data_IF_887213044216
#
_entry.id   IF_887213044216
#
_cell.length_a   1.000
_cell.length_b   1.000
_cell.length_c   1.000
_cell.angle_alpha   90.00
_cell.angle_beta   90.00
_cell.angle_gamma   90.00
#
_symmetry.space_group_name_H-M   'P 1'
#
loop_
_entity.id
_entity.type
_entity.pdbx_description
1 polymer ?
#
# COMPACT_ATOMS: atom_id res chain seq x y z
N UNK A 1 -9.91 -48.60 -20.14
CA UNK A 1 -10.43 -48.18 -18.39
C UNK A 1 -9.49 -47.07 -18.41
N UNK A 2 -10.38 -45.89 -17.37
CA UNK A 2 -9.82 -44.81 -17.22
C UNK A 2 -9.94 -45.27 -15.27
N UNK A 3 -8.93 -44.63 -14.99
CA UNK A 3 -9.36 -44.98 -12.78
C UNK A 3 -10.05 -43.68 -12.97
N UNK A 4 -11.05 -43.21 -12.36
CA UNK A 4 -11.84 -42.63 -11.93
C UNK A 4 -11.50 -41.99 -10.58
N UNK A 5 -10.78 -40.75 -10.09
CA UNK A 5 -10.70 -40.45 -8.55
C UNK A 5 -11.63 -39.29 -8.59
N UNK A 6 -12.38 -39.30 -7.16
CA UNK A 6 -13.74 -38.38 -6.58
C UNK A 6 -12.89 -37.75 -5.37
N UNK A 7 -13.27 -36.30 -5.05
CA UNK A 7 -12.80 -35.83 -3.57
C UNK A 7 -14.25 -35.19 -3.16
N UNK A 8 -14.58 -35.47 -2.27
CA UNK A 8 -15.47 -34.54 -1.46
C UNK A 8 -15.15 -33.71 -0.60
N UNK A 9 -15.79 -32.67 -0.17
CA UNK A 9 -15.35 -31.90 1.09
C UNK A 9 -17.07 -31.56 2.27
N UNK A 10 -16.76 -32.33 2.99
CA UNK A 10 -17.39 -31.89 4.10
C UNK A 10 -16.96 -30.47 4.63
N UNK A 11 -17.98 -28.97 5.01
CA UNK A 11 -17.55 -28.14 5.84
C UNK A 11 -18.59 -27.63 6.58
N UNK A 12 -18.83 -27.13 7.45
CA UNK A 12 -20.33 -26.73 7.81
C UNK A 12 -19.66 -25.34 8.82
N UNK A 13 -20.90 -24.56 8.16
CA UNK A 13 -20.98 -22.64 8.20
C UNK A 13 -20.33 -22.71 9.67
N UNK A 14 -19.53 -21.70 9.58
CA UNK A 14 -19.07 -21.15 11.18
C UNK A 14 -20.35 -20.12 11.82
N UNK A 15 -20.02 -19.93 13.04
CA UNK A 15 -21.22 -19.37 13.67
C UNK A 15 -21.38 -18.30 13.56
N UNK A 16 -22.64 -17.62 13.26
CA UNK A 16 -22.83 -16.23 13.21
C UNK A 16 -23.00 -15.14 14.66
N UNK A 17 -21.92 -14.48 14.52
CA UNK A 17 -21.96 -13.15 15.88
C UNK A 17 -21.11 -12.33 15.60
N UNK A 18 -21.87 -11.23 16.35
CA UNK A 18 -22.18 -9.61 15.87
C UNK A 18 -21.24 -8.87 15.44
N UNK A 19 -21.77 -7.90 14.51
CA UNK A 19 -20.92 -6.70 13.80
C UNK A 19 -20.27 -6.07 14.38
N UNK A 20 -19.22 -5.60 14.13
CA UNK A 20 -18.40 -4.38 14.38
C UNK A 20 -17.83 -3.76 13.18
N UNK A 21 -18.15 -2.83 12.70
CA UNK A 21 -17.69 -2.13 11.69
C UNK A 21 -15.99 -1.78 11.45
N UNK A 22 -15.29 -2.64 11.13
CA UNK A 22 -13.39 -2.91 10.64
C UNK A 22 -13.47 -2.33 9.73
N UNK A 23 -12.88 -1.09 9.30
CA UNK A 23 -12.82 -0.85 7.87
C UNK A 23 -11.11 -1.91 7.44
N UNK A 24 -11.18 -2.53 6.49
CA UNK A 24 -10.27 -3.50 6.25
C UNK A 24 -8.56 -3.09 5.72
N UNK A 25 -7.97 -3.49 5.97
CA UNK A 25 -6.84 -3.15 5.31
C UNK A 25 -6.22 -4.15 4.08
N UNK A 26 -6.93 -4.36 2.63
CA UNK A 26 -6.31 -4.65 1.98
C UNK A 26 -5.27 -3.63 1.37
N UNK A 27 -4.37 -3.59 2.18
CA UNK A 27 -3.49 -2.28 1.99
C UNK A 27 -2.82 -2.41 0.74
N UNK A 28 -2.64 -1.96 -0.34
CA UNK A 28 -1.96 -1.26 -1.63
C UNK A 28 -0.75 -0.29 -0.74
N UNK A 29 0.53 -1.07 -0.47
CA UNK A 29 1.03 0.08 -0.85
C UNK A 29 1.91 0.76 -1.75
N UNK A 30 2.08 1.85 -1.97
CA UNK A 30 2.47 3.09 -3.39
C UNK A 30 4.09 3.41 -2.63
N UNK A 31 4.81 2.66 -3.52
CA UNK A 31 6.27 3.68 -3.37
C UNK A 31 6.67 4.24 -4.47
N UNK A 32 7.16 5.47 -4.58
CA UNK A 32 7.86 5.95 -5.69
C UNK A 32 9.12 5.78 -5.08
N UNK A 33 10.06 4.81 -6.00
CA UNK A 33 11.15 4.61 -5.90
C UNK A 33 11.99 5.83 -6.87
N UNK A 34 13.00 6.43 -5.97
CA UNK A 34 14.02 7.31 -6.96
C UNK A 34 15.17 6.03 -7.55
N UNK A 35 15.21 5.80 -8.95
CA UNK A 35 16.26 5.41 -9.28
C UNK A 35 17.25 6.47 -9.65
N UNK A 36 18.57 7.00 -8.77
CA UNK A 36 19.52 7.27 -8.35
C UNK A 36 20.11 6.87 -10.09
N UNK A 37 20.03 6.92 -11.31
CA UNK A 37 21.30 6.30 -11.65
C UNK A 37 22.57 6.59 -12.12
N UNK A 38 23.02 6.90 -11.12
CA UNK A 38 24.11 6.52 -10.18
C UNK A 38 24.61 5.48 -10.02
N UNK A 39 25.31 4.33 -10.98
CA UNK A 39 25.79 3.64 -10.51
C UNK A 39 27.08 3.53 -9.11
N UNK A 40 27.20 2.57 -8.07
CA UNK A 40 28.45 2.52 -7.34
C UNK A 40 29.31 2.35 -7.91
N UNK A 41 30.34 3.75 -7.71
CA UNK A 41 31.53 3.96 -7.73
C UNK A 41 32.18 3.02 -7.74
N UNK A 42 32.63 2.10 -9.11
CA UNK A 42 33.77 1.23 -9.03
C UNK A 42 34.67 1.34 -10.22
N UNK A 43 35.83 1.47 -9.72
CA UNK A 43 36.92 1.29 -9.60
C UNK A 43 37.44 1.35 -11.76
N UNK A 44 37.68 2.10 -11.62
CA UNK A 44 38.62 2.39 -12.81
C UNK A 44 38.81 1.56 -13.96
N UNK A 45 38.53 1.67 -14.91
CA UNK A 45 38.82 0.96 -16.32
C UNK A 45 38.33 1.16 -17.83
N UNK A 46 38.83 2.06 -18.91
CA UNK A 46 38.45 2.48 -19.84
C UNK A 46 38.28 1.43 -20.81
N UNK A 47 37.30 1.30 -21.60
CA UNK A 47 36.51 1.18 -23.26
C UNK A 47 35.64 1.77 -23.64
N UNK A 48 35.27 2.24 -25.06
CA UNK A 48 35.30 3.30 -25.53
C UNK A 48 33.53 2.45 -26.58
N UNK A 49 32.72 3.72 -26.75
CA UNK A 49 32.15 4.39 -28.04
C UNK A 49 31.57 2.84 -28.43
N UNK A 50 30.22 2.64 -29.09
CA UNK A 50 28.95 3.24 -30.41
C UNK A 50 28.00 2.55 -29.92
N UNK A 51 27.01 3.35 -30.19
CA UNK A 51 25.37 3.65 -30.80
C UNK A 51 24.52 2.74 -30.10
N UNK A 52 23.06 3.39 -30.26
CA UNK A 52 21.85 3.22 -30.51
C UNK A 52 21.54 1.40 -30.79
N UNK A 53 20.36 0.92 -29.95
CA UNK A 53 18.85 0.45 -30.51
C UNK A 53 18.28 0.02 -29.11
N UNK A 54 16.78 0.14 -29.67
CA UNK A 54 15.97 0.23 -28.57
C UNK A 54 15.61 -1.36 -27.83
N UNK A 55 15.34 -1.46 -26.69
CA UNK A 55 15.15 -2.52 -26.21
C UNK A 55 13.92 -3.28 -25.32
N UNK A 56 13.03 -3.78 -26.09
CA UNK A 56 12.37 -4.29 -25.70
C UNK A 56 12.41 -4.76 -24.65
N UNK A 57 11.76 -5.26 -23.31
CA UNK A 57 12.09 -6.53 -22.18
C UNK A 57 10.91 -7.56 -22.71
N UNK A 58 11.11 -8.46 -23.42
CA UNK A 58 10.51 -9.77 -23.16
C UNK A 58 10.79 -10.60 -21.85
N UNK A 59 9.39 -10.92 -21.39
CA UNK A 59 9.92 -11.61 -19.88
C UNK A 59 10.32 -13.25 -20.26
N UNK A 60 11.37 -13.75 -19.61
CA UNK A 60 11.73 -15.25 -20.35
C UNK A 60 11.18 -15.96 -19.06
N UNK A 61 10.45 -17.14 -18.86
CA UNK A 61 10.74 -17.91 -18.37
C UNK A 61 11.49 -18.68 -18.49
N UNK A 62 12.24 -19.46 -17.54
CA UNK A 62 13.28 -20.75 -17.74
C UNK A 62 12.96 -21.43 -16.23
N UNK A 63 12.46 -22.93 -16.63
CA UNK A 63 12.15 -23.46 -15.91
C UNK A 63 13.93 -24.39 -15.71
N UNK A 64 13.75 -24.98 -14.59
CA UNK A 64 15.36 -25.45 -14.31
C UNK A 64 16.19 -25.49 -13.58
N UNK A 65 16.92 -25.60 -12.56
CA UNK A 65 17.63 -26.01 -12.08
C UNK A 65 17.88 -27.02 -10.47
N UNK A 66 18.70 -27.48 -9.81
CA UNK A 66 19.13 -28.76 -9.14
C UNK A 66 19.39 -28.23 -8.13
N UNK A 67 18.83 -29.13 -6.93
CA UNK A 67 19.37 -28.92 -5.88
C UNK A 67 20.70 -29.30 -5.43
N UNK A 68 21.49 -28.79 -4.25
CA UNK A 68 22.70 -28.72 -2.93
C UNK A 68 22.92 -27.88 -2.17
N UNK A 69 21.87 -27.96 -0.91
CA UNK A 69 22.75 -27.97 0.79
C UNK A 69 23.75 -26.71 0.72
N UNK A 70 23.31 -25.74 1.69
CA UNK A 70 23.60 -24.68 2.73
C UNK A 70 22.58 -23.79 3.36
N UNK A 71 22.71 -22.97 4.05
CA UNK A 71 21.78 -22.85 5.51
C UNK A 71 20.78 -21.73 5.30
N UNK A 72 19.65 -22.25 5.51
CA UNK A 72 18.75 -21.16 6.18
C UNK A 72 18.29 -19.24 5.29
N UNK A 73 18.68 -19.21 4.04
CA UNK A 73 17.78 -18.10 3.04
C UNK A 73 16.38 -18.08 2.88
N UNK A 74 16.00 -16.77 3.21
CA UNK A 74 14.94 -16.26 2.90
C UNK A 74 13.90 -16.97 2.04
N UNK A 75 14.06 -18.15 1.56
CA UNK A 75 12.85 -18.65 0.95
C UNK A 75 11.96 -20.00 1.03
N UNK A 76 11.86 -19.94 2.60
CA UNK A 76 11.06 -20.75 2.85
C UNK A 76 9.51 -20.29 3.42
N UNK A 77 9.41 -18.67 2.71
CA UNK A 77 8.07 -18.31 3.38
C UNK A 77 7.18 -18.03 1.88
N UNK A 78 8.10 -18.54 0.31
CA UNK A 78 7.54 -18.53 -0.97
C UNK A 78 6.98 -19.82 -1.06
N UNK A 79 6.17 -20.56 -0.70
CA UNK A 79 5.68 -21.68 -1.19
C UNK A 79 4.61 -22.66 -0.42
N UNK A 80 3.78 -21.26 0.28
CA UNK A 80 2.26 -21.54 0.59
C UNK A 80 1.38 -20.40 -0.38
N UNK A 81 0.50 -21.36 -1.33
CA UNK A 81 -0.82 -20.52 -2.14
C UNK A 81 -1.86 -19.75 -0.77
N UNK A 82 -1.31 -19.26 -0.46
CA UNK A 82 -2.08 -18.03 0.62
C UNK A 82 -2.55 -17.05 -0.75
N UNK A 83 -3.12 -17.62 -1.30
CA UNK A 83 -4.54 -16.67 -2.12
C UNK A 83 -4.81 -16.06 -0.43
N UNK A 84 -4.58 -14.50 -0.51
CA UNK A 84 -5.96 -13.44 0.50
C UNK A 84 -7.02 -13.96 0.38
N UNK A 85 -7.25 -14.26 1.43
CA UNK A 85 -8.94 -15.00 1.69
C UNK A 85 -9.85 -14.33 1.79
N UNK A 86 -10.74 -14.16 1.13
CA UNK A 86 -12.04 -13.20 1.29
C UNK A 86 -12.53 -12.87 2.74
N UNK A 87 -12.93 -11.68 3.28
CA UNK A 87 -13.88 -11.26 3.90
C UNK A 87 -14.83 -11.19 4.30
N UNK A 88 -15.58 -11.75 5.41
CA UNK A 88 -17.26 -11.99 5.31
C UNK A 88 -17.91 -12.26 3.78
N UNK A 89 -18.66 -12.09 3.21
CA UNK A 89 -19.41 -12.57 1.50
C UNK A 89 -18.74 -12.25 0.50
N UNK A 90 -17.70 -11.10 0.87
CA UNK A 90 -17.03 -10.20 -0.34
C UNK A 90 -15.72 -11.13 -0.35
N UNK A 91 -15.73 -11.28 -2.13
CA UNK A 91 -14.67 -12.58 -2.75
C UNK A 91 -13.37 -11.70 -3.02
N UNK A 92 -13.71 -10.11 -3.13
CA UNK A 92 -12.78 -9.46 -3.28
C UNK A 92 -12.67 -7.94 -2.59
N UNK A 93 -11.13 -7.55 -2.53
CA UNK A 93 -11.14 -6.49 -1.18
C UNK A 93 -11.16 -5.00 -2.57
N UNK A 94 -11.59 -4.51 -2.04
CA UNK A 94 -12.10 -3.13 -2.70
C UNK A 94 -10.64 -2.04 -2.66
N UNK A 95 -9.95 -2.13 -2.39
CA UNK A 95 -8.86 -1.30 -2.04
C UNK A 95 -7.67 -1.90 -3.06
N UNK A 96 -7.67 -3.13 -3.08
CA UNK A 96 -6.78 -3.97 -4.05
C UNK A 96 -7.04 -3.98 -5.03
N UNK A 97 -8.60 -4.27 -5.87
CA UNK A 97 -8.46 -3.66 -7.03
C UNK A 97 -8.36 -2.19 -7.51
N UNK A 98 -8.82 -1.14 -6.43
CA UNK A 98 -8.24 0.12 -6.91
C UNK A 98 -7.14 0.22 -6.97
N UNK A 99 -6.02 -0.04 -6.28
CA UNK A 99 -4.60 -0.18 -6.35
C UNK A 99 -4.11 -1.03 -8.14
N UNK A 100 -4.73 -2.64 -8.42
CA UNK A 100 -4.70 -2.98 -9.34
C UNK A 100 -4.82 -1.94 -10.53
N UNK A 101 -6.12 -1.29 -10.71
CA UNK A 101 -6.59 -0.45 -11.49
C UNK A 101 -5.36 0.85 -11.86
N UNK A 102 -5.35 1.58 -10.89
CA UNK A 102 -4.24 2.79 -10.40
C UNK A 102 -2.89 1.99 -11.42
N UNK A 103 -1.65 1.05 -11.12
CA UNK A 103 -1.21 0.11 -11.66
C UNK A 103 -1.36 0.23 -13.23
N UNK A 104 -2.71 0.00 -14.15
CA UNK A 104 -2.74 -0.23 -15.31
C UNK A 104 -2.59 1.29 -16.02
N UNK A 105 -3.35 2.34 -15.25
CA UNK A 105 -3.27 3.34 -15.63
C UNK A 105 -1.87 4.24 -15.48
N UNK A 106 -0.95 3.89 -14.72
CA UNK A 106 0.65 4.69 -14.57
C UNK A 106 0.33 5.66 -13.88
N UNK A 107 1.35 6.41 -13.36
CA UNK A 107 1.83 7.85 -13.62
C UNK A 107 2.75 8.36 -14.22
N UNK A 108 2.93 8.18 -15.27
CA UNK A 108 3.76 8.91 -16.10
C UNK A 108 5.04 7.87 -16.08
N UNK A 109 6.16 8.21 -17.03
CA UNK A 109 7.18 7.78 -17.12
C UNK A 109 8.36 8.08 -16.02
N UNK A 110 8.36 9.51 -15.33
CA UNK A 110 8.81 9.87 -14.50
C UNK A 110 8.51 9.44 -13.01
N UNK A 111 7.33 8.40 -13.11
CA UNK A 111 7.36 7.97 -11.23
C UNK A 111 7.59 6.46 -11.77
N UNK A 112 8.36 5.66 -10.96
CA UNK A 112 8.42 4.68 -10.83
C UNK A 112 7.50 3.86 -9.03
N UNK A 113 6.38 3.35 -9.69
CA UNK A 113 5.41 2.68 -9.49
C UNK A 113 5.56 1.33 -8.37
N UNK A 114 5.96 1.25 -7.35
CA UNK A 114 5.89 -0.23 -7.03
C UNK A 114 4.62 -0.24 -6.09
N UNK A 115 4.06 -1.70 -5.91
CA UNK A 115 2.53 -2.24 -5.58
C UNK A 115 3.10 -3.14 -4.85
N UNK A 116 2.68 -3.26 -3.36
CA UNK A 116 3.02 -4.49 -2.23
C UNK A 116 0.99 -4.39 -1.76
N UNK A 117 0.89 -5.98 -1.77
CA UNK A 117 -0.05 -6.20 -0.51
C UNK A 117 0.25 -6.57 0.88
N UNK A 118 -0.24 -5.85 1.86
CA UNK A 118 -0.09 -5.86 2.95
C UNK A 118 -1.27 -6.46 4.26
N UNK A 119 -0.11 -7.91 4.38
CA UNK A 119 -1.15 -8.71 5.67
C UNK A 119 -2.12 -8.05 6.68
N UNK A 120 -3.27 -8.73 6.90
CA UNK A 120 -4.05 -7.87 7.98
C UNK A 120 -3.83 -8.41 8.85
N UNK A 121 -2.35 -8.57 9.80
CA UNK A 121 -1.55 -8.46 10.74
C UNK A 121 -0.66 -7.51 11.26
N UNK A 122 -0.88 -7.36 12.34
CA UNK A 122 -0.43 -6.86 13.66
C UNK A 122 1.31 -6.70 13.41
N UNK A 123 1.53 -7.76 13.40
CA UNK A 123 2.94 -8.32 13.86
C UNK A 123 3.35 -8.21 12.37
N UNK A 124 3.24 -8.55 11.31
CA UNK A 124 3.62 -8.18 10.30
C UNK A 124 3.60 -6.67 9.54
N UNK A 125 2.75 -6.13 10.07
CA UNK A 125 2.82 -4.16 9.51
C UNK A 125 3.79 -3.60 10.33
N UNK A 126 4.58 -4.27 11.68
CA UNK A 126 4.94 -3.78 12.24
C UNK A 126 6.64 -3.89 12.10
N UNK A 127 6.55 -4.91 10.96
CA UNK A 127 8.13 -5.13 10.38
C UNK A 127 8.41 -5.09 8.97
N UNK A 128 7.27 -5.40 8.48
CA UNK A 128 7.25 -4.45 6.94
C UNK A 128 7.38 -3.67 7.01
N UNK A 129 6.79 -2.56 6.94
CA UNK A 129 6.32 -0.81 6.65
C UNK A 129 7.81 -0.84 6.89
N UNK A 130 8.50 -0.14 8.00
CA UNK A 130 9.32 0.19 8.68
C UNK A 130 10.70 -0.54 7.60
N UNK A 131 10.83 -1.87 7.15
CA UNK A 131 11.50 -2.26 6.23
C UNK A 131 11.58 -1.80 4.73
N UNK A 132 10.37 -1.80 4.31
CA UNK A 132 10.09 -1.46 2.75
C UNK A 132 10.44 0.50 2.73
N UNK A 133 10.43 1.03 4.00
CA UNK A 133 11.02 2.33 3.76
C UNK A 133 12.43 2.49 3.93
N UNK A 134 12.96 1.78 4.59
CA UNK A 134 14.58 1.07 4.33
C UNK A 134 15.00 0.83 3.66
N UNK A 135 14.71 -0.25 2.70
CA UNK A 135 15.30 -0.73 1.53
C UNK A 135 14.73 0.86 0.37
N UNK A 136 13.77 0.78 0.62
CA UNK A 136 13.05 1.67 -0.77
C UNK A 136 13.32 2.77 -0.92
N UNK A 137 13.68 3.81 0.19
CA UNK A 137 13.47 5.28 0.54
C UNK A 137 12.67 5.80 -0.51
N UNK A 138 11.52 5.59 0.10
CA UNK A 138 10.62 6.48 -1.17
C UNK A 138 9.99 7.45 -0.69
N UNK A 139 9.87 8.48 -2.05
CA UNK A 139 9.38 10.01 -2.00
C UNK A 139 8.14 9.97 -1.53
N UNK A 140 6.94 8.90 -1.34
CA UNK A 140 5.99 8.82 -0.59
C UNK A 140 5.34 7.80 -0.89
N UNK A 141 4.84 7.29 0.35
CA UNK A 141 3.64 6.59 0.50
C UNK A 141 2.33 6.47 0.78
N UNK A 142 1.28 5.46 0.05
CA UNK A 142 0.37 5.65 -0.22
C UNK A 142 -0.39 4.29 0.63
N UNK A 143 -0.97 3.99 1.53
CA UNK A 143 -1.83 3.24 1.98
C UNK A 143 -3.48 3.50 1.71
N UNK A 144 -3.48 2.33 1.31
CA UNK A 144 -5.22 2.25 0.61
C UNK A 144 -5.74 1.01 1.31
N UNK A 145 -6.76 1.51 2.24
CA UNK A 145 -7.55 0.20 2.58
C UNK A 145 -9.16 0.81 2.46
N UNK A 146 -10.19 -0.39 2.68
CA UNK A 146 -11.71 -0.38 2.22
C UNK A 146 -12.58 0.22 3.34
N UNK A 147 -13.62 1.07 3.36
CA UNK A 147 -14.25 1.22 4.42
C UNK A 147 -15.75 1.26 3.98
N UNK A 148 -16.22 0.22 4.92
CA UNK A 148 -17.56 -0.78 4.49
C UNK A 148 -18.64 0.42 4.28
N UNK A 149 -18.75 1.19 5.34
CA UNK A 149 -19.82 2.35 5.18
C UNK A 149 -19.37 4.17 4.30
N UNK A 150 -18.13 4.06 3.92
CA UNK A 150 -17.97 4.96 4.01
C UNK A 150 -18.50 5.01 2.05
N UNK A 151 -18.64 5.98 1.78
CA UNK A 151 -20.09 6.90 0.67
C UNK A 151 -18.49 7.71 -0.50
N UNK A 152 -17.55 7.66 0.06
CA UNK A 152 -16.57 8.83 -0.80
C UNK A 152 -15.34 8.00 -0.46
N UNK A 153 -14.15 8.47 -1.39
CA UNK A 153 -12.87 7.80 -0.99
C UNK A 153 -12.53 9.16 -0.42
N UNK A 154 -11.62 9.20 0.99
CA UNK A 154 -11.28 9.62 2.21
C UNK A 154 -10.01 9.75 2.05
N UNK A 155 -9.29 11.03 2.63
CA UNK A 155 -8.25 10.97 3.07
C UNK A 155 -7.96 11.14 4.45
N UNK A 156 -7.03 9.94 4.75
CA UNK A 156 -6.80 10.33 6.55
C UNK A 156 -6.01 11.20 6.99
N UNK A 157 -6.27 12.12 7.89
CA UNK A 157 -5.45 13.39 8.26
C UNK A 157 -4.33 13.45 9.44
N UNK A 158 -4.59 11.83 10.12
CA UNK A 158 -3.91 11.61 11.21
C UNK A 158 -3.92 9.78 11.19
N UNK A 159 -2.84 9.36 12.19
CA UNK A 159 -2.83 8.06 12.43
C UNK A 159 -3.16 8.29 14.17
N UNK A 160 -3.66 7.53 15.18
CA UNK A 160 -3.70 7.08 16.02
C UNK A 160 -2.42 5.97 17.09
N UNK A 161 -1.85 6.19 18.29
CA UNK A 161 -1.05 5.34 18.57
C UNK A 161 -2.39 4.03 19.70
N UNK A 162 -3.19 3.98 19.98
CA UNK A 162 -4.11 3.44 21.16
C UNK A 162 -5.05 3.11 20.99
N UNK A 163 -5.89 2.50 21.30
CA UNK A 163 -7.34 1.56 21.38
C UNK A 163 -7.27 0.64 20.28
N UNK A 164 -6.41 -0.21 19.96
CA UNK A 164 -6.53 -1.79 18.95
C UNK A 164 -6.88 -2.84 19.87
N UNK A 165 -7.99 -2.88 19.81
CA UNK A 165 -8.94 -4.12 20.37
C UNK A 165 -9.70 -4.96 19.70
N UNK A 166 -9.27 -5.03 18.14
CA UNK A 166 -9.95 -5.99 17.39
C UNK A 166 -9.18 -6.94 16.72
N UNK A 167 -8.73 -8.87 16.99
CA UNK A 167 -7.87 -9.15 16.75
C UNK A 167 -8.09 -9.35 14.96
N UNK A 168 -6.76 -9.40 14.45
CA UNK A 168 -5.98 -9.93 13.29
C UNK A 168 -6.50 -11.52 12.50
N UNK A 169 -5.93 -11.47 11.33
CA UNK A 169 -6.62 -12.44 10.72
C UNK A 169 -5.72 -13.70 11.01
N UNK A 170 -4.34 -13.47 12.39
CA UNK A 170 -3.96 -14.60 13.04
C UNK A 170 -4.70 -14.38 14.34
N UNK A 171 -5.93 -14.06 14.93
CA UNK A 171 -6.56 -14.05 15.95
C UNK A 171 -5.72 -13.17 16.88
N UNK A 172 -4.85 -12.06 16.90
CA UNK A 172 -3.82 -11.54 17.64
C UNK A 172 -4.38 -10.18 17.94
N UNK A 173 -4.05 -9.11 18.70
CA UNK A 173 -4.24 -7.61 19.47
C UNK A 173 -2.86 -7.57 19.62
N UNK A 174 -2.69 -5.88 19.20
CA UNK A 174 -0.94 -5.49 19.71
C UNK A 174 -1.46 -5.57 21.41
N UNK A 175 0.49 -5.77 21.56
CA UNK A 175 0.47 -5.76 22.90
C UNK A 175 0.42 -4.39 23.58
N UNK A 176 -0.10 -3.79 24.63
CA UNK A 176 -0.76 -2.93 25.46
C UNK A 176 -2.31 -2.41 24.44
N UNK A 177 -2.56 -2.61 23.42
CA UNK A 177 -3.51 -2.23 22.92
C UNK A 177 -3.10 -0.66 22.26
N UNK A 178 -1.80 -0.71 21.32
CA UNK A 178 -0.55 0.23 20.94
C UNK A 178 -0.34 0.10 19.90
N UNK A 179 0.09 0.47 19.34
CA UNK A 179 0.90 0.80 17.52
C UNK A 179 2.65 0.93 18.41
N UNK A 180 2.66 1.51 18.67
CA UNK A 180 4.46 2.22 19.25
C UNK A 180 4.58 2.45 20.67
N UNK A 181 5.30 1.69 21.52
CA UNK A 181 5.19 1.73 22.83
C UNK A 181 6.09 3.12 23.05
N UNK A 182 5.71 4.04 24.12
CA UNK A 182 6.00 5.13 24.36
C UNK A 182 5.97 6.44 23.05
N UNK A 183 5.27 5.72 21.80
CA UNK A 183 4.96 7.24 20.26
C UNK A 183 4.00 7.86 20.89
N UNK A 184 3.76 8.89 19.88
CA UNK A 184 2.73 10.02 20.17
C UNK A 184 1.40 9.05 20.46
N UNK A 185 0.13 9.62 21.00
CA UNK A 185 -0.66 9.20 21.01
C UNK A 185 -1.35 9.61 19.39
N UNK A 186 -1.44 10.17 18.92
CA UNK A 186 -1.59 10.60 17.24
C UNK A 186 -0.43 11.39 16.94
N UNK A 187 -0.25 10.90 15.29
CA UNK A 187 0.50 11.97 14.48
C UNK A 187 -0.30 12.75 12.89
N UNK A 188 0.33 13.54 13.18
CA UNK A 188 -0.96 14.13 11.79
C UNK A 188 -0.02 14.04 10.71
N UNK A 189 -0.63 13.81 9.50
CA UNK A 189 -0.07 13.67 7.92
C UNK A 189 0.87 14.90 7.47
N UNK A 190 2.24 15.05 7.22
CA UNK A 190 3.07 15.77 7.17
C UNK A 190 2.48 16.75 5.73
N UNK A 191 1.72 16.09 5.34
CA UNK A 191 0.97 16.29 3.55
C UNK A 191 -0.15 17.05 3.59
N UNK A 192 -0.25 18.22 2.22
CA UNK A 192 -1.27 19.12 2.66
C UNK A 192 -2.54 18.33 1.80
N UNK A 193 -3.01 17.76 2.85
CA UNK A 193 -4.51 16.77 2.44
C UNK A 193 -5.41 17.94 2.00
N UNK A 194 -5.58 18.91 2.84
CA UNK A 194 -6.87 19.73 2.35
C UNK A 194 -6.90 20.46 1.03
N UNK A 195 -5.51 20.94 0.76
CA UNK A 195 -4.98 21.01 -1.11
C UNK A 195 -5.07 19.84 -2.06
N UNK A 196 -4.83 18.86 -1.55
CA UNK A 196 -4.90 17.63 -2.16
C UNK A 196 -6.46 17.28 -2.98
N UNK A 197 -7.63 17.49 -1.72
CA UNK A 197 -9.03 17.32 -1.80
C UNK A 197 -9.16 18.29 -2.61
N UNK A 198 -9.27 19.75 -2.78
CA UNK A 198 -9.82 20.78 -3.00
C UNK A 198 -8.88 20.09 -5.03
N UNK A 199 -7.79 19.92 -5.16
CA UNK A 199 -7.58 19.50 -6.35
C UNK A 199 -8.20 18.33 -7.01
N UNK A 200 -8.69 17.21 -6.14
CA UNK A 200 -9.22 16.60 -6.78
C UNK A 200 -10.58 16.71 -6.91
N UNK A 201 -11.35 17.51 -6.37
CA UNK A 201 -12.38 17.43 -6.41
C UNK A 201 -12.47 18.61 -7.58
N UNK A 202 -11.71 19.31 -8.09
CA UNK A 202 -11.97 20.27 -9.51
C UNK A 202 -11.41 19.78 -10.56
N UNK A 203 -10.72 18.07 -10.59
CA UNK A 203 -10.83 17.44 -11.89
C UNK A 203 -12.13 17.02 -12.09
N UNK A 204 -13.46 17.15 -11.97
CA UNK A 204 -14.18 16.73 -12.45
C UNK A 204 -14.32 15.37 -12.72
N UNK A 205 -13.85 14.03 -12.10
CA UNK A 205 -13.33 12.63 -12.42
C UNK A 205 -14.77 11.82 -11.93
N UNK A 206 -15.99 12.88 -11.53
CA UNK A 206 -17.14 11.63 -10.61
C UNK A 206 -16.78 11.13 -9.65
N UNK A 207 -15.50 11.19 -9.09
CA UNK A 207 -15.69 11.00 -8.10
C UNK A 207 -15.34 11.79 -6.84
N UNK A 208 -15.71 11.74 -5.27
CA UNK A 208 -15.88 12.25 -4.30
C UNK A 208 -14.93 11.98 -3.59
N UNK A 209 -13.95 12.77 -3.15
CA UNK A 209 -13.17 12.46 -1.98
C UNK A 209 -13.56 13.80 -0.98
N UNK A 210 -12.87 13.10 0.34
CA UNK A 210 -13.27 14.02 1.49
C UNK A 210 -12.13 14.04 2.39
N UNK A 211 -12.03 14.54 3.58
CA UNK A 211 -11.40 14.33 4.30
C UNK A 211 -11.65 13.64 5.65
N UNK A 212 -11.15 12.81 6.51
CA UNK A 212 -11.27 12.50 7.70
C UNK A 212 -10.25 12.86 8.83
N UNK A 213 -10.37 12.48 10.26
CA UNK A 213 -8.93 12.52 11.14
C UNK A 213 -9.52 11.39 12.11
N UNK A 214 -9.99 10.45 11.46
CA UNK A 214 -10.27 8.71 12.26
C UNK A 214 -9.70 7.72 11.37
N UNK A 215 -8.87 7.16 11.08
CA UNK A 215 -8.44 5.87 10.42
C UNK A 215 -9.10 4.75 10.87
N UNK A 216 -10.01 4.96 11.85
CA UNK A 216 -10.58 3.85 12.68
C UNK A 216 -9.69 3.23 13.90
N UNK A 217 -9.64 2.00 14.43
CA UNK A 217 -8.87 1.67 15.60
C UNK A 217 -8.73 0.17 15.33
N UNK A 218 -8.46 -0.23 13.94
CA UNK A 218 -7.95 -1.53 13.36
C UNK A 218 -6.57 -1.49 12.71
N UNK A 219 -6.29 -2.36 11.32
CA UNK A 219 -5.65 -2.38 10.87
C UNK A 219 -4.81 -1.11 9.66
N UNK A 220 -5.93 -0.77 9.35
CA UNK A 220 -6.04 0.49 8.50
C UNK A 220 -5.18 1.93 9.40
N UNK A 221 -5.78 2.26 10.83
CA UNK A 221 -5.05 3.27 11.33
C UNK A 221 -3.77 2.68 11.80
N UNK A 222 -3.40 1.38 12.16
CA UNK A 222 -2.08 0.86 12.57
C UNK A 222 -0.97 1.11 11.85
N UNK A 223 -1.02 0.33 10.48
CA UNK A 223 -0.42 0.35 9.17
C UNK A 223 0.13 1.89 8.99
N UNK A 224 -1.35 3.07 9.26
CA UNK A 224 -1.09 4.18 8.43
C UNK A 224 0.07 4.88 9.80
N UNK A 225 0.00 4.68 11.04
CA UNK A 225 0.60 5.14 11.83
C UNK A 225 1.88 4.85 12.05
N UNK A 226 1.91 3.74 11.98
CA UNK A 226 3.15 2.83 11.91
C UNK A 226 4.04 3.14 10.97
N UNK A 227 3.43 3.87 9.37
CA UNK A 227 4.05 4.66 8.40
C UNK A 227 4.16 6.01 9.12
N UNK A 228 3.44 6.77 9.27
CA UNK A 228 3.46 8.49 9.70
C UNK A 228 5.04 8.31 10.87
N UNK A 229 5.19 7.66 11.77
CA UNK A 229 6.13 7.20 12.70
C UNK A 229 7.52 7.07 12.66
N UNK A 230 7.71 6.49 10.93
CA UNK A 230 8.33 5.97 10.28
C UNK A 230 9.21 7.17 9.23
N UNK A 231 8.21 8.11 8.16
CA UNK A 231 8.09 8.49 6.74
C UNK A 231 8.24 9.53 7.01
N UNK A 232 8.80 10.92 8.88
CA UNK A 232 8.82 11.82 8.57
C UNK A 232 8.14 12.84 8.03
N UNK A 233 6.49 12.43 7.94
CA UNK A 233 5.65 13.34 7.01
C UNK A 233 5.57 12.74 5.57
N UNK A 234 5.69 12.13 5.19
CA UNK A 234 5.81 11.27 3.79
C UNK A 234 5.03 9.88 3.65
N UNK A 235 4.04 10.18 4.16
CA UNK A 235 2.86 9.05 4.38
C UNK A 235 1.76 9.95 4.09
N UNK A 236 0.68 8.99 3.52
CA UNK A 236 -0.67 9.25 3.58
C UNK A 236 -1.86 7.79 3.48
N UNK A 237 -2.98 8.32 4.02
CA UNK A 237 -4.10 6.84 3.89
C UNK A 237 -4.86 7.14 2.74
N UNK A 238 -5.76 6.33 2.46
CA UNK A 238 -6.85 6.68 1.68
C UNK A 238 -7.86 5.66 2.21
N UNK A 239 -8.75 5.75 2.45
CA UNK A 239 -9.86 4.73 2.68
C UNK A 239 -11.16 4.84 1.18
N UNK A 240 -11.21 3.71 0.44
CA UNK A 240 -12.18 3.39 -0.55
C UNK A 240 -13.58 3.34 -0.22
N UNK A 241 -14.64 3.69 -0.51
CA UNK A 241 -16.06 2.40 -0.30
C UNK A 241 -15.73 1.25 -1.13
N UNK A 242 -17.01 0.65 -0.94
CA UNK A 242 -17.25 -1.02 -1.27
C UNK A 242 -17.42 -1.18 -3.09
N UNK A 243 -16.80 -1.61 -3.87
CA UNK A 243 -17.28 -1.70 -5.04
C UNK A 243 -18.67 -2.20 -5.63
N UNK A 244 -19.11 -0.98 -6.71
CA UNK A 244 -20.09 -0.42 -6.84
C UNK A 244 -20.99 -0.07 -5.84
N UNK A 245 -20.61 1.06 -4.92
CA UNK A 245 -20.85 1.62 -3.70
C UNK A 245 -20.54 2.73 -3.51
N UNK A 246 -20.25 3.98 -4.31
CA UNK A 246 -20.83 4.40 -5.41
C UNK A 246 -20.26 4.12 -6.67
N UNK A 247 -18.95 3.72 -6.41
CA UNK A 247 -17.96 3.61 -7.80
C UNK A 247 -17.13 2.15 -8.11
N UNK A 248 -16.99 2.01 -9.53
CA UNK A 248 -16.53 0.63 -9.91
C UNK A 248 -15.08 0.61 -9.42
N UNK A 249 -14.13 0.04 -9.84
CA UNK A 249 -12.57 -0.30 -9.99
C UNK A 249 -12.17 0.71 -10.60
N UNK A 250 -12.31 1.03 -11.60
CA UNK A 250 -11.85 2.05 -12.85
C UNK A 250 -11.99 3.18 -12.33
N UNK A 251 -13.05 3.66 -11.63
CA UNK A 251 -13.24 4.84 -10.80
C UNK A 251 -12.26 5.27 -9.93
N UNK A 252 -12.23 4.27 -9.29
CA UNK A 252 -11.63 3.88 -7.83
C UNK A 252 -10.16 4.61 -8.07
N UNK A 253 -9.22 3.49 -9.25
CA UNK A 253 -8.28 3.53 -9.59
C UNK A 253 -7.60 4.95 -10.44
N UNK A 254 -8.78 5.61 -10.84
CA UNK A 254 -8.77 6.86 -11.70
C UNK A 254 -8.33 8.31 -10.37
N UNK A 255 -9.31 7.80 -9.33
CA UNK A 255 -9.39 8.60 -8.06
C UNK A 255 -8.15 8.57 -7.36
N UNK A 256 -7.71 7.67 -7.26
CA UNK A 256 -6.19 7.22 -6.61
C UNK A 256 -4.94 7.88 -7.68
N UNK A 257 -4.82 7.99 -9.16
CA UNK A 257 -4.35 8.31 -9.67
C UNK A 257 -4.22 9.54 -9.55
N UNK A 258 -5.18 10.40 -9.65
CA UNK A 258 -5.69 12.28 -9.26
C UNK A 258 -4.51 12.27 -7.86
N UNK A 259 -5.07 11.74 -6.93
CA UNK A 259 -4.56 11.79 -5.33
C UNK A 259 -2.91 12.01 -5.78
N UNK A 260 -2.47 10.70 -6.23
CA UNK A 260 -1.17 10.21 -6.30
C UNK A 260 -0.52 11.85 -6.74
N UNK A 261 -1.02 11.74 -8.00
CA UNK A 261 -0.11 13.16 -8.90
C UNK A 261 -0.09 14.25 -8.14
N UNK A 262 -1.41 14.70 -7.57
CA UNK A 262 -1.35 16.11 -6.56
C UNK A 262 -0.82 16.32 -5.37
N UNK A 263 -0.24 14.64 -4.74
CA UNK A 263 0.25 14.97 -3.64
C UNK A 263 1.89 14.93 -4.38
N UNK A 264 2.05 14.24 -5.45
CA UNK A 264 3.95 14.26 -5.89
C UNK A 264 4.17 15.83 -5.67
N UNK A 265 2.86 16.72 -6.86
CA UNK A 265 3.21 18.44 -7.12
C UNK A 265 3.47 18.76 -5.88
N UNK A 266 2.61 18.50 -5.02
CA UNK A 266 2.89 19.24 -3.66
C UNK A 266 4.01 18.92 -2.90
N UNK A 267 4.73 18.20 -2.98
CA UNK A 267 5.78 17.54 -2.39
C UNK A 267 7.13 18.02 -2.91
N UNK A 268 6.59 18.40 -4.45
CA UNK A 268 7.63 19.14 -5.26
C UNK A 268 7.96 20.49 -5.21
N UNK A 269 6.60 20.78 -4.80
CA UNK A 269 6.12 23.06 -4.62
C UNK A 269 7.55 22.82 -3.07
N UNK A 270 7.59 22.02 -1.88
CA UNK A 270 7.11 22.03 -1.04
C UNK A 270 9.05 21.80 -0.90
N UNK A 271 9.20 20.75 -1.74
CA UNK A 271 10.70 20.47 -1.35
C UNK A 271 11.79 21.99 -2.09
N UNK A 272 11.06 22.55 -3.77
CA UNK A 272 11.86 23.56 -3.62
C UNK A 272 11.42 25.10 -3.13
N UNK A 273 10.52 25.25 -2.81
CA UNK A 273 10.23 26.37 -1.18
C UNK A 273 11.23 26.53 -0.05
N UNK A 274 11.58 24.82 0.33
CA UNK A 274 12.51 24.66 1.47
C UNK A 274 13.94 25.15 0.64
N UNK A 275 14.31 24.64 -0.30
CA UNK A 275 15.48 25.17 -1.01
C UNK A 275 15.56 26.48 -1.38
N UNK A 276 14.83 26.92 -1.79
CA UNK A 276 14.81 28.85 -1.43
C UNK A 276 15.03 29.24 -0.66
N UNK A 277 14.74 29.15 0.47
CA UNK A 277 14.17 29.79 1.76
C UNK A 277 15.72 29.36 2.58
N UNK A 278 16.64 28.34 2.07
CA UNK A 278 17.78 27.69 2.99
C UNK A 278 18.76 28.18 1.92
N UNK A 279 19.16 29.26 1.12
CA UNK A 279 19.70 29.69 0.38
C UNK A 279 19.55 31.50 0.66
N UNK A 280 19.10 31.94 1.48
CA UNK A 280 18.85 33.24 1.90
C UNK A 280 19.48 33.34 3.43
#
# INVERSE_FOLDING_TARGET
>A
MRPTRRAEILGTPPPQRPWYTAADPGSGLLLRGLSDRRPPETLQGPLTCSERRGVRFQCKHQSGFNQRTGPASWGEYMNRDHWFGPFGEHTVNPSWVAVQELKKLGLGSDVDLQVYEVPVEYHTVRTLVPALWKQYHPLLVIHVGVSETATTVTLEKCGRNHGYRVRDNSGLCPEAHCCVAGGPDYIDSGLDLDSVCKRVSSTGIGVTVSLSKDAGRYLCDFTYYTSLYVSRGRSAFVHVPPLGKPYDGEELGLALQTIVLSLLELLEDQDQMDRDQNLL
#
